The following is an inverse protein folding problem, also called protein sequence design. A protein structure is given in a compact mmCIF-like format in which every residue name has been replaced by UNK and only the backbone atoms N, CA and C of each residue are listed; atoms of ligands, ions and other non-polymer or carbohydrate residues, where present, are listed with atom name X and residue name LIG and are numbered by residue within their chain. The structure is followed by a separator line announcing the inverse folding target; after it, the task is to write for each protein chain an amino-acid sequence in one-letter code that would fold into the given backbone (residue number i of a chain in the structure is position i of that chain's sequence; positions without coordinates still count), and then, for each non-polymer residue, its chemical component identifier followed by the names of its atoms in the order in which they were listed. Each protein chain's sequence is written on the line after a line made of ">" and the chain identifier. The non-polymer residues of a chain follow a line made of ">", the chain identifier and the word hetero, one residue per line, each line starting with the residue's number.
data_IF_028834488044
#
_entry.id   IF_028834488044
#
_cell.length_a   1.000
_cell.length_b   1.000
_cell.length_c   1.000
_cell.angle_alpha   90.00
_cell.angle_beta   90.00
_cell.angle_gamma   90.00
#
_symmetry.space_group_name_H-M   'P 1'
#
loop_
_entity.id
_entity.type
_entity.pdbx_description
1 polymer ?
#
# COMPACT_ATOMS: atom_id res chain seq x y z
N UNK A 1 -19.69 -54.39 -28.70
CA UNK A 1 -20.19 -52.99 -28.29
C UNK A 1 -21.54 -53.01 -27.25
N UNK A 2 -21.56 -53.05 -25.78
CA UNK A 2 -22.78 -53.05 -25.59
C UNK A 2 -23.71 -51.33 -26.06
N UNK A 3 -25.05 -52.08 -26.31
CA UNK A 3 -25.48 -50.51 -27.03
C UNK A 3 -25.57 -50.15 -25.37
N UNK A 4 -25.73 -48.72 -25.65
CA UNK A 4 -26.31 -47.80 -24.39
C UNK A 4 -28.08 -48.13 -23.81
N UNK A 5 -27.86 -48.04 -22.65
CA UNK A 5 -28.93 -48.39 -22.08
C UNK A 5 -29.32 -47.18 -22.10
N UNK A 6 -30.75 -46.84 -22.79
CA UNK A 6 -31.47 -45.82 -22.33
C UNK A 6 -32.90 -45.87 -22.18
N UNK A 7 -33.87 -44.84 -21.77
CA UNK A 7 -34.90 -45.24 -20.85
C UNK A 7 -35.94 -46.22 -21.51
N UNK A 8 -36.04 -45.14 -22.93
CA UNK A 8 -36.62 -46.45 -23.12
C UNK A 8 -37.02 -47.74 -24.07
N UNK A 9 -35.56 -48.23 -23.94
CA UNK A 9 -35.07 -49.56 -24.03
C UNK A 9 -35.74 -50.24 -22.71
N UNK A 10 -35.48 -49.78 -21.32
CA UNK A 10 -35.33 -50.69 -20.24
C UNK A 10 -37.09 -50.49 -19.79
N UNK A 11 -37.70 -49.00 -20.53
CA UNK A 11 -39.22 -48.99 -20.61
C UNK A 11 -39.98 -50.22 -21.45
N UNK A 12 -39.36 -50.37 -22.52
CA UNK A 12 -40.28 -51.79 -23.42
C UNK A 12 -39.53 -53.28 -22.56
N UNK A 13 -38.88 -53.39 -21.75
CA UNK A 13 -38.06 -54.63 -20.89
C UNK A 13 -38.97 -55.18 -19.71
N UNK A 14 -39.52 -53.64 -18.94
CA UNK A 14 -40.04 -53.69 -18.09
C UNK A 14 -41.62 -54.15 -18.64
N UNK A 15 -41.94 -53.68 -20.20
CA UNK A 15 -43.55 -54.17 -20.32
C UNK A 15 -43.62 -55.57 -20.51
N UNK A 16 -42.42 -55.83 -21.80
CA UNK A 16 -42.47 -57.62 -21.63
C UNK A 16 -42.63 -58.16 -20.56
N UNK A 17 -41.88 -58.24 -18.96
CA UNK A 17 -41.63 -58.46 -17.90
C UNK A 17 -43.53 -58.60 -17.39
N UNK A 18 -43.86 -57.16 -17.55
CA UNK A 18 -44.88 -57.33 -16.74
C UNK A 18 -46.32 -58.03 -17.58
N UNK A 19 -46.48 -57.90 -19.11
CA UNK A 19 -46.91 -59.05 -19.91
C UNK A 19 -46.89 -60.58 -19.41
N UNK A 20 -45.55 -60.77 -19.90
CA UNK A 20 -45.27 -62.26 -18.71
C UNK A 20 -45.70 -62.70 -17.80
N UNK A 21 -45.78 -61.81 -16.30
CA UNK A 21 -46.06 -62.06 -15.36
C UNK A 21 -47.73 -62.07 -14.74
N UNK A 22 -48.65 -61.05 -15.79
CA UNK A 22 -49.71 -60.67 -16.23
C UNK A 22 -50.01 -59.75 -14.87
N UNK A 23 -49.30 -58.61 -14.96
CA UNK A 23 -48.91 -57.48 -14.15
C UNK A 23 -50.63 -56.76 -14.62
N UNK A 24 -51.48 -55.89 -13.87
CA UNK A 24 -53.23 -55.19 -13.61
C UNK A 24 -52.66 -53.71 -14.58
N UNK A 25 -53.64 -53.32 -15.22
CA UNK A 25 -52.96 -52.09 -15.80
C UNK A 25 -53.08 -50.71 -14.88
N UNK A 26 -54.05 -51.45 -13.50
CA UNK A 26 -53.89 -50.33 -12.40
C UNK A 26 -52.46 -50.49 -12.07
N UNK A 27 -51.90 -51.22 -11.40
CA UNK A 27 -50.69 -51.23 -10.75
C UNK A 27 -48.83 -51.30 -12.00
N UNK A 28 -49.52 -51.12 -13.62
CA UNK A 28 -48.58 -50.68 -14.33
C UNK A 28 -48.83 -48.74 -14.43
N UNK A 29 -50.07 -48.43 -14.36
CA UNK A 29 -50.21 -46.63 -14.21
C UNK A 29 -48.97 -46.59 -12.95
N UNK A 30 -49.69 -46.98 -12.09
CA UNK A 30 -48.84 -46.76 -10.48
C UNK A 30 -47.66 -46.48 -10.45
N UNK A 31 -46.72 -47.49 -10.99
CA UNK A 31 -45.24 -47.75 -11.38
C UNK A 31 -45.31 -46.48 -12.24
N UNK A 32 -45.40 -46.29 -13.64
CA UNK A 32 -45.09 -45.52 -14.87
C UNK A 32 -45.32 -44.27 -13.81
N UNK A 33 -45.77 -43.80 -13.34
CA UNK A 33 -46.81 -42.30 -12.74
C UNK A 33 -45.04 -42.37 -11.47
N UNK A 34 -44.64 -43.61 -10.99
CA UNK A 34 -43.48 -43.38 -10.02
C UNK A 34 -42.18 -42.98 -10.48
N UNK A 35 -42.46 -43.55 -11.95
CA UNK A 35 -41.03 -43.53 -12.56
C UNK A 35 -41.05 -41.79 -12.93
N UNK A 36 -41.96 -41.44 -13.09
CA UNK A 36 -42.25 -40.12 -14.15
C UNK A 36 -41.95 -39.01 -12.68
N UNK A 37 -42.77 -39.15 -11.63
CA UNK A 37 -42.20 -38.54 -10.43
C UNK A 37 -40.52 -38.43 -9.67
N UNK A 38 -39.90 -40.03 -10.30
CA UNK A 38 -38.89 -39.68 -9.90
C UNK A 38 -37.20 -39.24 -10.72
N UNK A 39 -38.08 -39.17 -11.86
CA UNK A 39 -37.82 -38.63 -13.08
C UNK A 39 -37.67 -37.01 -12.68
N UNK A 40 -38.60 -36.31 -12.48
CA UNK A 40 -39.25 -35.28 -12.37
C UNK A 40 -38.23 -34.41 -11.06
N UNK A 41 -38.14 -35.37 -9.70
CA UNK A 41 -37.81 -35.35 -8.66
C UNK A 41 -36.10 -34.54 -9.24
N UNK A 42 -35.35 -35.80 -10.05
CA UNK A 42 -34.14 -35.30 -10.63
C UNK A 42 -33.66 -34.38 -11.09
N UNK A 43 -34.95 -34.32 -11.98
CA UNK A 43 -34.82 -32.86 -13.16
C UNK A 43 -34.64 -31.35 -11.99
N UNK A 44 -35.92 -31.48 -11.19
CA UNK A 44 -35.76 -30.37 -10.18
C UNK A 44 -34.60 -29.92 -9.28
N UNK A 45 -34.32 -31.38 -8.58
CA UNK A 45 -32.90 -31.34 -8.11
C UNK A 45 -31.61 -30.55 -8.85
N UNK A 46 -31.68 -31.39 -10.13
CA UNK A 46 -30.35 -30.76 -10.86
C UNK A 46 -30.77 -29.15 -11.24
N UNK A 47 -31.67 -28.79 -11.09
CA UNK A 47 -31.96 -27.22 -11.65
C UNK A 47 -31.83 -26.41 -10.02
N UNK A 48 -32.26 -26.49 -9.52
CA UNK A 48 -31.67 -25.98 -7.85
C UNK A 48 -30.34 -25.94 -7.56
N UNK A 49 -29.32 -26.99 -8.10
CA UNK A 49 -28.23 -27.23 -8.03
C UNK A 49 -27.82 -26.32 -8.35
N UNK A 50 -27.82 -25.81 -10.15
CA UNK A 50 -27.34 -24.98 -10.65
C UNK A 50 -28.00 -23.88 -10.84
N UNK A 51 -29.23 -23.48 -10.25
CA UNK A 51 -29.22 -22.47 -9.64
C UNK A 51 -28.74 -21.74 -8.80
N UNK A 52 -28.12 -22.62 -7.70
CA UNK A 52 -27.33 -22.88 -6.35
C UNK A 52 -25.90 -21.92 -6.92
N UNK A 53 -25.46 -22.80 -7.88
CA UNK A 53 -24.57 -22.73 -8.47
C UNK A 53 -23.94 -21.47 -9.13
N UNK A 54 -25.47 -21.07 -10.32
CA UNK A 54 -25.09 -19.63 -10.62
C UNK A 54 -25.51 -18.35 -9.59
N UNK A 55 -26.08 -18.83 -8.61
CA UNK A 55 -26.20 -17.58 -7.33
C UNK A 55 -24.43 -17.51 -6.91
N UNK A 56 -23.89 -18.52 -6.46
CA UNK A 56 -22.77 -18.17 -5.88
C UNK A 56 -21.98 -17.63 -6.91
N UNK A 57 -21.85 -18.16 -8.37
CA UNK A 57 -20.64 -17.39 -9.54
C UNK A 57 -21.07 -15.94 -9.47
N UNK A 58 -22.55 -15.34 -9.63
CA UNK A 58 -22.52 -13.87 -9.34
C UNK A 58 -21.92 -13.42 -8.07
N UNK A 59 -22.05 -14.06 -6.89
CA UNK A 59 -22.19 -13.26 -5.76
C UNK A 59 -20.41 -13.12 -5.54
N UNK A 60 -19.33 -14.06 -6.20
CA UNK A 60 -18.31 -13.97 -6.46
C UNK A 60 -17.85 -12.97 -7.38
N UNK A 61 -18.23 -12.57 -8.47
CA UNK A 61 -18.51 -12.03 -9.47
C UNK A 61 -18.51 -10.55 -8.75
N UNK A 62 -19.55 -9.94 -8.34
CA UNK A 62 -19.62 -8.82 -7.72
C UNK A 62 -18.37 -8.54 -6.31
N UNK A 63 -18.49 -9.71 -5.53
CA UNK A 63 -17.16 -9.44 -4.80
C UNK A 63 -15.94 -8.97 -5.47
N UNK A 64 -15.68 -9.56 -6.48
CA UNK A 64 -14.28 -9.34 -7.22
C UNK A 64 -14.45 -8.03 -7.60
N UNK A 65 -15.81 -7.48 -8.31
CA UNK A 65 -15.74 -6.05 -9.00
C UNK A 65 -15.56 -5.11 -7.97
N UNK A 66 -16.47 -5.25 -6.86
CA UNK A 66 -16.05 -4.64 -5.62
C UNK A 66 -14.75 -4.16 -5.17
N UNK A 67 -13.74 -5.46 -4.87
CA UNK A 67 -12.57 -5.54 -4.89
C UNK A 67 -11.61 -4.30 -5.35
N UNK A 68 -12.11 -4.58 -6.87
CA UNK A 68 -11.48 -3.99 -7.85
C UNK A 68 -11.79 -2.28 -7.83
N UNK A 69 -12.60 -2.44 -7.79
CA UNK A 69 -13.63 -0.80 -7.36
C UNK A 69 -12.56 -0.32 -6.03
N UNK A 70 -12.30 -1.02 -4.98
CA UNK A 70 -11.40 -0.41 -4.04
C UNK A 70 -10.07 -0.20 -4.53
N UNK A 71 -9.30 -0.75 -5.25
CA UNK A 71 -7.80 -1.02 -5.61
C UNK A 71 -7.68 0.37 -6.21
N UNK A 72 -8.55 0.63 -7.25
CA UNK A 72 -8.91 1.44 -8.02
C UNK A 72 -8.46 2.86 -7.77
N UNK A 73 -9.68 2.65 -6.49
CA UNK A 73 -10.07 4.12 -5.80
C UNK A 73 -8.27 4.13 -5.12
N UNK A 74 -8.43 3.17 -4.13
CA UNK A 74 -7.17 3.82 -3.36
C UNK A 74 -5.81 3.80 -4.07
N UNK A 75 -5.47 3.09 -5.50
CA UNK A 75 -4.14 3.65 -6.60
C UNK A 75 -4.38 4.70 -7.09
N UNK A 76 -5.46 5.52 -6.94
CA UNK A 76 -6.17 6.54 -7.92
C UNK A 76 -6.02 6.34 -9.24
N UNK A 77 -6.42 5.19 -9.87
CA UNK A 77 -6.71 4.35 -11.38
C UNK A 77 -7.68 4.64 -11.80
N UNK A 78 -7.36 5.48 -13.31
CA UNK A 78 -9.48 5.21 -13.52
C UNK A 78 -9.63 4.02 -14.34
N UNK A 79 -10.81 3.80 -14.15
CA UNK A 79 -11.54 2.09 -14.15
C UNK A 79 -11.80 1.75 -15.74
N UNK A 80 -10.80 1.79 -16.70
CA UNK A 80 -10.69 1.98 -17.99
C UNK A 80 -10.56 0.58 -18.92
N UNK A 81 -10.54 -0.19 -17.53
CA UNK A 81 -9.81 -1.67 -18.15
C UNK A 81 -11.29 -2.25 -17.91
N UNK A 82 -12.83 -2.05 -17.50
CA UNK A 82 -13.81 -2.21 -17.58
C UNK A 82 -15.44 -1.79 -18.64
N UNK A 83 -14.54 -0.93 -19.09
CA UNK A 83 -15.93 -0.46 -20.28
C UNK A 83 -15.92 -1.07 -21.86
N UNK A 84 -15.61 -2.42 -21.51
CA UNK A 84 -15.75 -3.08 -23.38
C UNK A 84 -16.95 -4.27 -22.26
N UNK A 85 -17.95 -3.45 -22.18
CA UNK A 85 -19.11 -4.18 -21.85
C UNK A 85 -20.02 -5.12 -22.98
N UNK A 86 -19.22 -5.47 -23.66
CA UNK A 86 -19.76 -5.51 -25.40
C UNK A 86 -19.22 -7.14 -26.23
N UNK A 87 -18.41 -7.88 -25.07
CA UNK A 87 -18.16 -9.34 -25.38
C UNK A 87 -18.90 -9.87 -24.78
N UNK A 88 -20.37 -10.99 -25.21
CA UNK A 88 -21.29 -11.86 -24.53
C UNK A 88 -20.23 -13.14 -23.94
N UNK A 89 -19.66 -12.66 -22.72
CA UNK A 89 -18.52 -13.56 -22.16
C UNK A 89 -19.72 -14.35 -21.18
N UNK A 90 -19.24 -15.06 -20.83
CA UNK A 90 -20.17 -16.01 -19.38
C UNK A 90 -19.21 -15.94 -17.87
N UNK A 91 -20.54 -16.05 -17.05
CA UNK A 91 -20.38 -15.47 -15.96
C UNK A 91 -18.61 -16.03 -15.49
N UNK A 92 -18.60 -17.04 -15.96
CA UNK A 92 -16.66 -17.91 -15.49
C UNK A 92 -15.71 -16.94 -16.46
N UNK A 93 -16.23 -16.84 -17.87
CA UNK A 93 -15.14 -16.35 -18.15
C UNK A 93 -14.79 -15.03 -17.91
N UNK A 94 -15.95 -14.18 -17.35
CA UNK A 94 -15.90 -13.05 -16.79
C UNK A 94 -14.85 -12.68 -15.27
N UNK A 95 -14.96 -13.88 -14.61
CA UNK A 95 -14.34 -14.02 -13.45
C UNK A 95 -12.94 -14.72 -13.75
N UNK A 96 -12.42 -15.30 -14.92
CA UNK A 96 -11.38 -15.64 -15.37
C UNK A 96 -10.52 -14.47 -15.57
N UNK A 97 -11.33 -13.52 -16.34
CA UNK A 97 -10.46 -12.07 -16.71
C UNK A 97 -10.43 -11.18 -15.64
N UNK A 98 -11.35 -11.29 -14.66
CA UNK A 98 -10.61 -10.47 -13.28
C UNK A 98 -9.87 -10.73 -13.02
N UNK A 99 -9.61 -12.07 -12.49
CA UNK A 99 -8.22 -12.35 -11.58
C UNK A 99 -7.37 -12.18 -12.27
N UNK A 100 -6.32 -12.23 -13.09
CA UNK A 100 -5.05 -11.69 -13.44
C UNK A 100 -5.11 -9.85 -12.93
N UNK A 101 -6.21 -9.11 -12.93
CA UNK A 101 -6.04 -8.21 -12.97
C UNK A 101 -6.39 -7.37 -11.43
N UNK A 102 -6.41 -8.42 -10.91
CA UNK A 102 -6.86 -8.43 -9.49
C UNK A 102 -5.27 -8.18 -9.13
N UNK A 103 -4.70 -9.22 -9.28
CA UNK A 103 -3.64 -9.79 -9.14
C UNK A 103 -2.39 -8.34 -9.52
N UNK A 104 -2.78 -8.09 -10.41
CA UNK A 104 -1.84 -6.83 -10.64
C UNK A 104 -2.30 -6.28 -9.78
N UNK A 105 -2.99 -5.20 -9.70
CA UNK A 105 -3.66 -4.34 -8.75
C UNK A 105 -3.11 -4.22 -7.28
N UNK A 106 -3.12 -5.81 -6.97
CA UNK A 106 -2.55 -6.10 -5.42
C UNK A 106 -1.23 -5.75 -5.27
N UNK A 107 -0.25 -6.81 -6.44
CA UNK A 107 1.23 -6.46 -6.77
C UNK A 107 0.99 -4.78 -6.75
N UNK A 108 0.76 -3.62 -7.47
CA UNK A 108 1.09 -2.29 -7.64
C UNK A 108 0.69 -1.96 -6.26
N UNK A 109 -0.28 -2.34 -5.47
CA UNK A 109 -0.47 -1.75 -4.02
C UNK A 109 0.44 -2.02 -3.17
N UNK A 110 1.14 -3.12 -3.23
CA UNK A 110 2.03 -3.25 -2.11
C UNK A 110 3.55 -2.59 -2.74
N UNK A 111 3.88 -2.66 -3.99
CA UNK A 111 4.93 -1.63 -4.49
C UNK A 111 4.80 -0.14 -3.69
N UNK A 112 3.70 0.59 -4.03
CA UNK A 112 3.20 1.60 -4.18
C UNK A 112 3.39 1.39 -2.35
N UNK A 113 2.64 1.02 -1.61
CA UNK A 113 2.85 1.14 0.13
C UNK A 113 4.42 1.12 0.46
N UNK A 114 5.01 0.51 -0.40
CA UNK A 114 6.71 0.63 0.02
C UNK A 114 7.32 1.66 -0.52
N UNK A 115 7.27 2.58 -1.60
CA UNK A 115 7.53 3.72 -2.13
C UNK A 115 6.45 4.91 -0.88
N UNK A 116 5.85 4.76 -0.51
CA UNK A 116 4.98 5.48 0.41
C UNK A 116 6.02 5.62 1.73
N UNK A 117 6.12 4.16 2.57
CA UNK A 117 6.70 4.03 3.66
C UNK A 117 8.50 4.77 3.47
N UNK A 118 9.20 4.51 2.56
CA UNK A 118 10.07 5.09 2.38
C UNK A 118 10.49 6.44 2.18
N UNK A 119 9.49 7.11 1.36
CA UNK A 119 9.48 8.53 1.31
C UNK A 119 8.95 9.34 2.69
N UNK A 120 8.02 8.88 3.57
CA UNK A 120 7.73 9.19 4.47
C UNK A 120 9.14 9.06 5.53
N UNK A 121 9.75 7.83 5.42
CA UNK A 121 10.62 7.64 6.46
C UNK A 121 11.59 8.41 6.56
N UNK A 122 11.82 9.21 5.36
CA UNK A 122 13.14 9.97 4.84
C UNK A 122 12.59 11.11 5.24
N UNK A 123 11.42 11.49 5.10
CA UNK A 123 10.83 12.91 5.46
C UNK A 123 10.95 12.72 7.02
N UNK A 124 10.80 11.83 8.01
CA UNK A 124 10.65 11.76 9.15
C UNK A 124 11.86 12.04 9.77
N UNK A 125 12.85 11.43 9.42
CA UNK A 125 14.49 11.54 9.24
C UNK A 125 14.61 12.98 9.37
N UNK A 126 14.64 13.72 8.47
CA UNK A 126 15.35 15.15 8.17
C UNK A 126 14.60 15.75 9.45
N UNK A 127 13.18 16.24 9.31
CA UNK A 127 12.33 16.44 10.65
C UNK A 127 12.88 16.11 11.98
N UNK A 128 13.43 15.14 11.94
CA UNK A 128 13.83 14.62 13.47
C UNK A 128 15.58 15.19 13.51
N UNK A 129 16.23 15.36 12.31
CA UNK A 129 17.78 16.31 12.24
C UNK A 129 17.26 17.53 12.50
N UNK A 130 16.31 17.98 12.29
CA UNK A 130 16.04 19.72 11.91
C UNK A 130 15.70 19.94 13.58
N UNK A 131 14.46 19.33 14.18
CA UNK A 131 14.05 19.19 15.08
C UNK A 131 14.73 18.76 16.32
N UNK A 132 16.30 18.34 15.85
CA UNK A 132 17.36 17.87 17.29
C UNK A 132 16.66 16.96 17.99
N UNK A 133 15.70 15.90 17.67
CA UNK A 133 15.01 15.36 18.34
C UNK A 133 15.38 13.31 17.82
N UNK A 134 16.34 13.40 17.01
CA UNK A 134 16.63 12.31 15.63
C UNK A 134 16.79 11.15 16.94
N UNK A 135 16.86 11.48 18.24
CA UNK A 135 17.06 9.73 18.98
C UNK A 135 15.25 9.04 19.59
N UNK A 136 14.73 10.35 19.79
CA UNK A 136 12.97 9.81 19.14
C UNK A 136 12.92 9.37 18.69
N UNK A 137 12.89 9.74 16.87
CA UNK A 137 12.08 9.61 15.77
C UNK A 137 12.86 8.27 15.42
N UNK A 138 13.84 8.05 15.43
CA UNK A 138 14.32 6.62 15.72
C UNK A 138 13.37 5.48 16.34
N UNK A 139 13.10 5.93 17.28
CA UNK A 139 12.37 4.80 18.11
C UNK A 139 11.01 4.90 17.71
N UNK A 140 10.60 5.25 16.85
CA UNK A 140 8.71 5.62 16.83
C UNK A 140 8.54 4.66 15.72
N UNK A 141 9.75 4.07 15.17
CA UNK A 141 9.20 2.63 13.99
C UNK A 141 8.65 3.25 12.76
N UNK A 142 8.87 2.57 11.69
CA UNK A 142 8.20 3.07 10.58
C UNK A 142 6.88 3.77 10.81
N UNK A 143 6.90 4.74 9.81
CA UNK A 143 5.53 5.57 9.42
C UNK A 143 4.70 4.79 8.77
N UNK A 144 3.04 4.65 9.73
CA UNK A 144 1.82 3.93 9.04
C UNK A 144 1.59 4.63 7.97
N UNK A 145 1.90 3.95 7.07
CA UNK A 145 1.20 3.95 5.22
C UNK A 145 -0.66 4.50 5.36
N UNK A 146 -1.12 5.31 4.63
CA UNK A 146 -2.29 5.40 4.58
C UNK A 146 -2.85 5.05 3.27
N UNK A 147 -3.28 3.60 3.89
CA UNK A 147 -3.42 2.92 2.67
C UNK A 147 -5.03 3.08 1.88
N UNK A 148 -5.82 4.21 2.03
CA UNK A 148 -6.91 4.45 1.60
C UNK A 148 -6.91 5.42 0.42
N UNK A 149 -5.56 6.46 -0.13
CA UNK A 149 -4.73 6.99 -0.91
C UNK A 149 -3.24 7.02 -0.83
N UNK A 150 -3.27 5.84 -2.31
CA UNK A 150 -2.22 5.90 -2.96
C UNK A 150 -1.87 6.07 -4.04
N UNK A 151 -2.37 7.24 -4.40
CA UNK A 151 -2.90 7.66 -5.84
C UNK A 151 -0.94 8.36 -5.91
N UNK A 152 -0.80 8.22 -7.29
CA UNK A 152 0.48 9.17 -7.73
C UNK A 152 0.58 10.36 -7.18
N UNK A 153 -0.74 11.05 -7.68
CA UNK A 153 -0.83 12.61 -6.96
C UNK A 153 -0.37 12.58 -5.24
N UNK A 154 -0.48 11.81 -4.21
CA UNK A 154 -0.60 12.08 -2.80
C UNK A 154 1.38 11.28 -3.07
N UNK A 155 1.50 10.23 -3.60
CA UNK A 155 2.54 10.19 -3.48
C UNK A 155 3.86 11.51 -4.41
N UNK A 156 3.55 11.74 -5.43
CA UNK A 156 3.95 13.15 -5.53
C UNK A 156 4.01 14.59 -4.53
N UNK A 157 3.19 14.56 -4.07
CA UNK A 157 3.16 15.57 -2.89
C UNK A 157 4.40 15.29 -1.70
N UNK A 158 4.26 14.31 -1.35
CA UNK A 158 5.38 13.81 -0.33
C UNK A 158 6.90 13.97 -0.94
N UNK A 159 6.71 13.54 -2.23
CA UNK A 159 8.07 13.80 -2.77
C UNK A 159 8.32 14.88 -2.57
N UNK A 160 7.60 16.00 -3.15
CA UNK A 160 7.79 17.30 -3.50
C UNK A 160 8.84 17.81 -1.79
N UNK A 161 7.78 17.52 -0.50
CA UNK A 161 8.06 17.89 0.59
C UNK A 161 9.91 17.52 1.17
N UNK A 162 9.48 15.78 0.37
CA UNK A 162 11.64 15.40 0.71
C UNK A 162 11.83 16.22 -0.02
N UNK A 163 11.82 16.71 -1.06
CA UNK A 163 13.11 17.64 -1.49
C UNK A 163 13.05 18.75 -1.39
N UNK A 164 11.80 19.60 -0.66
CA UNK A 164 12.06 21.26 -0.13
C UNK A 164 13.02 20.92 1.52
N UNK A 165 12.32 19.45 1.98
CA UNK A 165 13.35 19.42 3.02
C UNK A 165 14.81 19.21 3.00
N UNK A 166 15.30 18.39 1.74
CA UNK A 166 16.41 18.30 1.45
C UNK A 166 17.29 19.09 1.27
N UNK A 167 16.43 20.54 0.47
CA UNK A 167 16.80 21.76 0.62
C UNK A 167 17.18 22.76 1.81
N UNK A 168 16.18 22.68 2.26
CA UNK A 168 16.74 23.21 3.85
C UNK A 168 17.57 22.46 4.74
N UNK A 169 17.60 21.38 4.74
CA UNK A 169 18.64 20.66 5.32
C UNK A 169 19.97 21.21 4.61
N UNK A 170 20.12 21.34 3.71
CA UNK A 170 21.47 21.37 3.09
C UNK A 170 21.80 23.40 3.23
N UNK A 171 21.16 24.01 3.32
CA UNK A 171 21.20 25.45 3.10
C UNK A 171 21.08 25.68 4.91
N UNK A 172 20.67 25.01 5.88
CA UNK A 172 20.80 24.82 7.43
C UNK A 172 22.82 24.36 7.52
N UNK A 173 23.07 23.41 6.53
CA UNK A 173 24.02 22.77 6.68
C UNK A 173 25.40 23.83 6.80
N UNK A 174 24.82 24.56 5.47
CA UNK A 174 26.32 25.59 4.78
C UNK A 174 26.07 26.43 5.74
N UNK A 175 25.13 27.27 6.67
CA UNK A 175 25.16 28.28 7.59
C UNK A 175 25.12 27.92 9.24
N UNK A 176 25.64 26.41 9.31
CA UNK A 176 26.80 25.84 10.38
C UNK A 176 27.67 26.35 10.24
N UNK A 177 28.29 25.66 9.06
CA UNK A 177 29.82 25.95 8.39
C UNK A 177 30.23 27.57 8.43
N UNK A 178 29.14 28.46 8.10
CA UNK A 178 29.70 29.40 7.91
C UNK A 178 29.94 30.19 9.30
N UNK A 179 28.67 29.83 9.94
CA UNK A 179 28.81 30.38 11.61
C UNK A 179 30.12 29.57 12.07
N UNK A 180 30.37 28.63 11.89
CA UNK A 180 31.40 28.14 12.69
C UNK A 180 33.01 28.27 12.11
N UNK A 181 32.86 28.35 10.80
CA UNK A 181 34.00 29.42 10.03
C UNK A 181 34.57 30.57 10.86
N UNK A 182 33.62 31.62 10.56
CA UNK A 182 33.70 32.41 11.47
C UNK A 182 33.87 32.95 12.68
N UNK A 183 33.18 32.09 13.85
CA UNK A 183 33.41 31.62 15.23
C UNK A 183 35.41 31.42 14.92
N UNK A 184 35.53 30.66 14.61
CA UNK A 184 36.88 30.39 14.29
C UNK A 184 37.81 31.11 14.02
N UNK A 185 37.78 32.24 12.83
CA UNK A 185 38.73 33.28 12.67
C UNK A 185 38.11 34.54 14.09
N UNK A 186 37.08 34.49 14.47
CA UNK A 186 37.37 35.61 15.78
C UNK A 186 37.96 35.05 16.77
N UNK A 187 37.80 33.45 17.40
CA UNK A 187 38.46 33.19 18.17
C UNK A 187 40.09 32.98 18.10
N UNK A 188 40.20 32.83 16.55
CA UNK A 188 42.07 32.87 16.30
C UNK A 188 42.48 34.85 16.57
N UNK A 189 41.58 36.23 16.13
CA UNK A 189 41.89 37.07 16.38
C UNK A 189 42.19 37.79 17.82
N UNK A 190 40.84 36.77 18.59
CA UNK A 190 41.42 37.14 19.65
C UNK A 190 42.20 36.29 20.40
N UNK A 191 42.74 35.28 20.12
CA UNK A 191 43.67 34.68 20.97
C UNK A 191 42.53 33.56 21.67
N UNK A 192 41.65 33.27 21.51
CA UNK A 192 40.25 32.27 21.80
C UNK A 192 40.99 31.07 21.70
N UNK A 193 40.41 29.60 22.26
CA UNK A 193 40.44 28.51 22.20
C UNK A 193 39.23 28.51 21.60
N UNK A 194 39.34 28.16 20.33
CA UNK A 194 38.09 27.87 19.30
C UNK A 194 37.64 26.50 19.49
N UNK A 195 37.89 25.83 20.24
CA UNK A 195 37.37 24.08 20.01
C UNK A 195 36.58 23.59 21.69
N UNK A 196 37.01 24.68 22.59
CA UNK A 196 36.30 24.79 23.68
C UNK A 196 35.01 25.56 23.39
N UNK A 197 35.16 26.53 22.57
CA UNK A 197 34.38 27.69 22.73
C UNK A 197 33.12 26.75 21.17
N UNK A 198 33.49 26.08 20.59
CA UNK A 198 32.75 25.23 19.59
C UNK A 198 31.95 24.44 20.17
N UNK A 199 33.07 23.43 21.24
CA UNK A 199 31.84 22.33 21.59
C UNK A 199 30.67 22.93 23.14
N UNK A 200 30.72 23.54 23.41
CA UNK A 200 29.46 24.31 24.51
C UNK A 200 28.09 24.53 23.39
N UNK A 201 28.55 24.79 22.28
CA UNK A 201 27.11 24.48 21.61
C UNK A 201 26.74 23.21 21.09
N UNK A 202 27.51 22.68 20.46
CA UNK A 202 27.41 21.08 19.86
C UNK A 202 28.31 20.55 20.07
N UNK A 203 28.44 18.90 20.90
CA UNK A 203 30.17 18.48 20.35
C UNK A 203 30.69 17.49 19.23
N UNK A 204 28.90 17.61 18.01
CA UNK A 204 29.48 17.28 16.85
C UNK A 204 29.67 18.44 15.90
N UNK A 205 29.85 19.99 16.27
CA UNK A 205 30.19 20.56 15.36
C UNK A 205 32.22 20.66 15.47
N UNK A 206 32.55 20.20 16.73
CA UNK A 206 34.19 19.91 16.25
C UNK A 206 34.49 19.42 14.69
N UNK A 207 35.71 19.87 14.27
CA UNK A 207 36.23 19.81 13.11
C UNK A 207 36.64 17.62 13.14
N UNK A 208 36.74 16.84 14.24
CA UNK A 208 36.94 15.54 14.64
C UNK A 208 35.96 14.64 13.56
N UNK A 209 34.41 15.87 13.48
CA UNK A 209 33.38 14.78 13.29
C UNK A 209 33.15 14.99 11.93
N UNK A 210 32.38 13.95 11.13
CA UNK A 210 32.34 14.46 10.08
C UNK A 210 31.39 15.74 9.68
N UNK A 211 31.50 16.50 8.38
CA UNK A 211 30.45 16.97 7.99
C UNK A 211 29.38 16.96 7.98
N UNK A 212 28.77 15.44 7.33
CA UNK A 212 27.24 15.11 7.32
C UNK A 212 26.90 15.00 8.62
N UNK A 213 27.70 14.69 10.07
CA UNK A 213 27.70 14.66 11.02
C UNK A 213 27.62 15.93 11.92
N UNK A 214 27.56 16.66 11.84
CA UNK A 214 27.56 18.15 12.26
C UNK A 214 26.50 18.73 12.60
N UNK A 215 25.44 18.84 14.02
CA UNK A 215 23.91 18.82 13.99
C UNK A 215 23.55 20.44 13.58
N UNK A 216 22.31 20.09 12.51
CA UNK A 216 21.80 21.34 12.16
C UNK A 216 20.46 21.69 12.69
N UNK A 217 20.49 21.08 14.23
CA UNK A 217 19.57 21.60 14.67
C UNK A 217 18.77 23.41 14.97
N UNK A 218 17.55 23.34 15.26
CA UNK A 218 17.27 24.55 15.60
C UNK A 218 17.90 24.86 16.62
N UNK A 219 17.86 24.34 17.65
CA UNK A 219 18.51 24.58 19.03
C UNK A 219 19.87 25.02 18.46
N UNK A 220 20.57 23.84 17.63
CA UNK A 220 21.91 24.31 17.66
C UNK A 220 22.20 25.39 16.56
N UNK A 221 22.16 25.96 15.51
CA UNK A 221 21.75 26.88 14.83
C UNK A 221 21.27 28.35 15.48
N UNK A 222 20.53 28.19 16.82
CA UNK A 222 20.42 29.36 17.80
C UNK A 222 21.48 29.63 18.83
N UNK A 223 22.10 28.83 19.28
CA UNK A 223 23.32 28.40 20.06
C UNK A 223 24.48 29.31 19.16
N UNK A 224 24.72 29.12 17.91
CA UNK A 224 25.62 29.20 16.86
C UNK A 224 25.71 30.95 17.04
N UNK A 225 24.41 31.43 16.44
CA UNK A 225 23.96 32.72 15.98
C UNK A 225 24.34 33.55 17.45
N UNK A 226 23.96 32.98 18.41
CA UNK A 226 24.18 33.66 19.75
C UNK A 226 25.26 33.82 19.89
N UNK A 227 26.33 32.73 20.19
CA UNK A 227 28.20 32.83 20.19
C UNK A 227 28.62 33.66 19.59
N UNK A 228 27.86 34.06 17.97
CA UNK A 228 28.80 34.48 17.43
C UNK A 228 28.20 36.09 17.38
N UNK A 229 27.33 36.23 17.70
CA UNK A 229 27.41 37.64 18.62
C UNK A 229 28.29 38.11 19.88
N UNK A 230 28.28 37.03 20.68
CA UNK A 230 28.75 37.38 21.82
C UNK A 230 30.61 37.69 21.50
N UNK A 231 30.75 36.95 20.62
CA UNK A 231 32.29 37.10 20.27
C UNK A 231 32.16 38.45 19.70
N UNK A 232 31.09 38.88 18.71
CA UNK A 232 31.60 40.14 18.11
C UNK A 232 31.71 40.97 18.92
N UNK A 233 30.50 41.34 20.26
CA UNK A 233 30.57 42.43 21.39
C UNK A 233 31.78 42.16 22.17
N UNK A 234 32.82 41.19 22.65
CA UNK A 234 33.35 41.06 23.03
C UNK A 234 34.50 41.86 22.39
N UNK A 235 35.46 41.58 21.06
CA UNK A 235 35.67 41.93 20.07
C UNK A 235 35.57 43.52 20.03
N UNK A 236 34.48 44.18 20.14
CA UNK A 236 34.51 45.77 20.22
C UNK A 236 34.74 46.39 21.64
N UNK A 237 34.47 45.60 22.32
CA UNK A 237 34.74 45.92 23.97
C UNK A 237 36.12 46.09 24.16
N UNK A 238 36.87 45.21 23.41
CA UNK A 238 38.23 45.01 23.53
C UNK A 238 38.63 46.27 23.09
N UNK A 239 38.35 46.37 21.58
CA UNK A 239 38.92 47.68 20.27
C UNK A 239 38.16 48.85 21.51
N UNK A 240 37.73 49.14 22.28
CA UNK A 240 37.38 50.71 22.58
C UNK A 240 38.01 50.88 24.32
N UNK A 241 38.82 49.36 24.73
CA UNK A 241 39.65 49.83 25.86
C UNK A 241 41.16 50.07 25.13
N UNK A 242 41.08 49.90 24.00
CA UNK A 242 42.68 50.18 23.62
C UNK A 242 42.62 51.76 22.81
#
# INVERSE_FOLDING_TARGET
>A
MAGETTCGSLLQQLQKIWDEVGESDEERDKMLLQLEQECLDVYKRKVDQASKCRGQLLQSLADSQSELAGLLSALGEENSFFISEKSSTTIKEHLAAIAPVLEQLLKQKEERIKEFSDVQSQIQKICGEIAGNLKLSKQMGPPTVDESDLSLKKLSEFQSQLQELQKEKSDRLHKVLDFVSSIHDLCAVMGMDFFTTISEVHPSLNDSVSVQSKSISDDTLSKLAGMLLALKEEKNRRLQKV
#
